data_IF_706795606487
#
_entry.id   IF_706795606487
#
_cell.length_a   1.000
_cell.length_b   1.000
_cell.length_c   1.000
_cell.angle_alpha   90.00
_cell.angle_beta   90.00
_cell.angle_gamma   90.00
#
_symmetry.space_group_name_H-M   'P 1'
#
loop_
_entity.id
_entity.type
_entity.pdbx_description
1 polymer ?
#
# COMPACT_ATOMS: atom_id res chain seq x y z
N UNK A 1 3.09 2.67 -16.75
CA UNK A 1 3.78 4.31 -16.93
C UNK A 1 5.95 3.35 -17.29
N UNK A 2 5.96 3.73 -18.37
CA UNK A 2 7.85 3.21 -18.35
C UNK A 2 8.60 3.74 -16.99
N UNK A 3 9.62 3.49 -16.73
CA UNK A 3 10.38 3.76 -15.19
C UNK A 3 11.22 4.87 -15.75
N UNK A 4 11.59 5.20 -16.97
CA UNK A 4 12.43 6.57 -17.75
C UNK A 4 11.14 7.83 -17.65
N UNK A 5 9.99 7.82 -17.89
CA UNK A 5 9.14 8.88 -18.18
C UNK A 5 8.91 9.38 -16.88
N UNK A 6 8.92 8.02 -15.79
CA UNK A 6 8.48 8.56 -14.23
C UNK A 6 9.69 9.52 -13.73
N UNK A 7 10.69 9.30 -14.17
CA UNK A 7 12.13 10.00 -13.66
C UNK A 7 12.18 11.27 -14.60
N UNK A 8 11.42 11.31 -16.07
CA UNK A 8 11.79 12.51 -16.51
C UNK A 8 10.75 13.36 -15.55
N UNK A 9 9.20 12.96 -15.11
CA UNK A 9 8.49 13.78 -14.34
C UNK A 9 9.32 14.55 -13.23
N UNK A 10 9.58 13.44 -12.79
CA UNK A 10 10.19 13.54 -10.60
C UNK A 10 11.33 14.59 -11.04
N UNK A 11 12.34 14.39 -11.73
CA UNK A 11 13.27 15.54 -11.74
C UNK A 11 12.90 16.99 -12.58
N UNK A 12 11.98 16.57 -13.43
CA UNK A 12 11.42 18.18 -13.77
C UNK A 12 10.49 18.60 -12.15
N UNK A 13 10.20 17.84 -11.20
CA UNK A 13 9.49 18.60 -10.20
C UNK A 13 10.14 18.93 -9.19
N UNK A 14 11.48 18.11 -8.91
CA UNK A 14 12.41 18.31 -8.07
C UNK A 14 13.38 20.06 -8.36
N UNK A 15 13.22 20.39 -9.82
CA UNK A 15 13.62 21.51 -10.29
C UNK A 15 13.12 22.42 -9.83
N UNK A 16 11.65 22.26 -10.25
CA UNK A 16 10.66 23.25 -9.47
C UNK A 16 10.32 23.59 -8.12
N UNK A 17 10.51 22.11 -6.97
CA UNK A 17 10.46 22.41 -5.75
C UNK A 17 11.61 23.35 -5.46
N UNK A 18 13.01 23.20 -5.86
CA UNK A 18 14.60 23.74 -5.69
C UNK A 18 13.91 25.23 -5.72
N UNK A 19 13.50 25.76 -7.18
CA UNK A 19 13.21 27.12 -7.15
C UNK A 19 12.23 27.89 -6.60
N UNK A 20 11.11 26.93 -5.99
CA UNK A 20 10.21 27.37 -5.39
C UNK A 20 10.34 27.50 -3.31
N UNK A 21 11.73 27.26 -3.18
CA UNK A 21 12.50 26.64 -1.83
C UNK A 21 11.73 25.56 -1.10
N UNK A 22 11.10 24.78 -1.66
CA UNK A 22 9.89 23.74 -1.27
C UNK A 22 10.46 22.53 -1.07
N UNK A 23 10.65 22.38 0.24
CA UNK A 23 12.10 21.07 0.06
C UNK A 23 10.84 19.69 0.49
N UNK A 24 10.81 18.66 -0.91
CA UNK A 24 10.46 17.45 -0.26
C UNK A 24 10.40 16.82 1.04
N UNK A 25 9.07 15.84 1.57
CA UNK A 25 9.45 15.27 2.36
C UNK A 25 10.08 13.49 1.87
N UNK A 26 9.92 13.29 0.14
CA UNK A 26 11.02 12.12 -0.52
C UNK A 26 11.28 12.55 -1.86
N UNK A 27 12.62 11.90 -1.67
CA UNK A 27 13.01 11.74 -2.97
C UNK A 27 12.56 10.96 -3.70
N UNK A 28 11.50 11.82 -4.93
CA UNK A 28 10.98 11.05 -5.58
C UNK A 28 11.82 10.04 -7.16
N UNK A 29 12.89 10.31 -7.24
CA UNK A 29 13.61 9.36 -7.91
C UNK A 29 13.59 8.32 -7.57
N UNK A 30 14.62 8.05 -6.69
CA UNK A 30 14.69 7.07 -5.47
C UNK A 30 13.35 5.83 -5.35
N UNK A 31 12.32 6.65 -5.00
CA UNK A 31 10.76 6.45 -5.33
C UNK A 31 10.72 5.30 -5.97
N UNK A 32 10.55 5.95 -7.29
CA UNK A 32 10.90 5.18 -8.51
C UNK A 32 11.36 3.84 -8.60
N UNK A 33 12.65 3.63 -8.28
CA UNK A 33 13.16 2.25 -7.77
C UNK A 33 12.12 0.96 -6.89
N UNK A 34 11.61 1.83 -5.59
CA UNK A 34 10.81 1.07 -5.29
C UNK A 34 9.84 0.65 -5.58
N UNK A 35 9.24 0.90 -6.37
CA UNK A 35 7.60 1.00 -6.81
C UNK A 35 7.69 0.25 -8.03
N UNK A 36 8.92 -0.04 -8.98
CA UNK A 36 9.13 -0.54 -9.79
C UNK A 36 10.04 -2.44 -9.75
N UNK A 37 10.21 -2.46 -8.49
CA UNK A 37 11.05 -3.68 -7.47
C UNK A 37 10.36 -4.49 -7.23
N UNK A 38 10.44 -5.58 -7.87
CA UNK A 38 9.71 -7.34 -7.60
C UNK A 38 9.81 -7.51 -6.02
N UNK A 39 9.10 -6.87 -4.96
CA UNK A 39 9.82 -6.50 -3.44
C UNK A 39 8.68 -7.68 -2.47
N UNK A 40 8.51 -8.99 -3.54
CA UNK A 40 7.97 -9.67 -2.82
C UNK A 40 9.25 -10.90 -1.92
N UNK A 41 8.60 -11.31 -0.68
CA UNK A 41 9.39 -11.90 -0.07
C UNK A 41 9.04 -13.96 -0.71
N UNK A 42 10.29 -14.06 -0.93
CA UNK A 42 10.21 -15.86 -1.31
C UNK A 42 9.08 -16.57 -0.12
N UNK A 43 7.89 -17.10 -0.69
CA UNK A 43 7.58 -17.73 0.16
C UNK A 43 8.02 -19.07 1.13
N UNK A 44 9.29 -19.39 0.56
CA UNK A 44 10.30 -20.17 1.29
C UNK A 44 10.89 -20.07 2.39
N UNK A 45 10.96 -18.31 2.58
CA UNK A 45 11.86 -17.65 3.73
C UNK A 45 10.33 -17.10 4.47
N UNK A 46 9.55 -17.45 4.49
CA UNK A 46 8.12 -16.88 5.35
C UNK A 46 7.20 -18.07 5.65
N UNK A 47 6.18 -17.54 4.65
CA UNK A 47 4.85 -18.60 4.46
C UNK A 47 4.97 -19.98 5.34
N UNK A 48 5.87 -20.38 4.09
CA UNK A 48 6.15 -22.05 4.22
C UNK A 48 6.34 -22.83 5.59
N UNK A 49 7.72 -22.23 5.97
CA UNK A 49 8.29 -22.49 7.30
C UNK A 49 7.16 -22.80 8.29
N UNK A 50 6.58 -21.38 8.71
CA UNK A 50 5.17 -21.13 9.26
C UNK A 50 4.20 -22.07 9.01
N UNK A 51 3.91 -22.84 8.20
CA UNK A 51 3.05 -23.63 7.70
C UNK A 51 1.56 -22.57 7.43
N UNK A 52 1.90 -21.72 6.78
CA UNK A 52 0.39 -20.56 6.49
C UNK A 52 0.07 -21.19 5.53
N UNK A 53 -1.56 -21.13 5.29
CA UNK A 53 -2.16 -22.03 4.06
C UNK A 53 -2.88 -20.79 3.47
N UNK A 54 -3.53 -21.19 2.33
CA UNK A 54 -3.82 -20.09 1.30
C UNK A 54 -5.25 -19.32 2.11
N UNK A 55 -5.77 -17.82 2.23
CA UNK A 55 -6.46 -17.53 2.38
C UNK A 55 -7.79 -17.74 1.15
N UNK A 56 -8.42 -18.15 2.55
CA UNK A 56 -10.57 -17.97 1.33
C UNK A 56 -10.45 -15.97 1.39
N UNK A 57 -10.21 -15.71 0.30
CA UNK A 57 -10.27 -14.49 0.01
C UNK A 57 -12.00 -14.14 -0.49
N UNK A 58 -12.64 -15.15 -1.21
CA UNK A 58 -14.38 -14.94 -1.16
C UNK A 58 -14.78 -15.08 -0.24
N UNK A 59 -14.93 -15.85 0.73
CA UNK A 59 -15.26 -15.52 2.08
C UNK A 59 -14.78 -14.55 2.91
N UNK A 60 -13.82 -14.16 2.86
CA UNK A 60 -13.54 -12.67 3.51
C UNK A 60 -13.94 -11.77 2.95
N UNK A 61 -13.94 -11.46 1.80
CA UNK A 61 -14.80 -10.49 1.30
C UNK A 61 -16.32 -10.25 1.27
N UNK A 62 -17.15 -11.41 1.70
CA UNK A 62 -17.77 -11.77 2.15
C UNK A 62 -18.49 -11.15 3.09
N UNK A 63 -17.57 -11.48 4.25
CA UNK A 63 -17.67 -11.70 5.82
C UNK A 63 -17.81 -9.73 5.97
N UNK A 64 -16.44 -9.32 5.35
CA UNK A 64 -16.11 -7.85 5.12
C UNK A 64 -17.79 -7.41 4.59
N UNK A 65 -18.29 -7.02 3.80
CA UNK A 65 -19.33 -7.11 3.32
C UNK A 65 -20.33 -7.02 4.50
N UNK A 66 -21.34 -8.66 4.96
CA UNK A 66 -21.75 -8.59 6.02
C UNK A 66 -22.36 -7.80 7.12
N UNK A 67 -20.99 -7.58 7.86
CA UNK A 67 -20.30 -6.60 8.86
C UNK A 67 -20.28 -5.10 8.65
N UNK A 68 -20.59 -5.01 6.92
CA UNK A 68 -20.99 -3.23 6.83
C UNK A 68 -22.30 -3.47 6.87
N UNK A 69 -23.22 -4.47 6.41
CA UNK A 69 -24.50 -4.07 6.60
C UNK A 69 -25.27 -4.15 7.77
N UNK A 70 -24.19 -4.88 8.66
CA UNK A 70 -25.06 -5.22 10.44
C UNK A 70 -24.46 -3.84 11.09
N UNK A 71 -23.56 -3.20 10.46
CA UNK A 71 -23.16 -1.57 10.99
C UNK A 71 -24.42 -0.24 10.31
N UNK A 72 -24.59 -0.73 9.72
CA UNK A 72 -25.72 0.26 9.08
C UNK A 72 -27.04 -0.25 9.50
N UNK A 73 -27.31 -1.48 9.84
CA UNK A 73 -28.55 -2.16 10.31
C UNK A 73 -28.59 -1.59 11.51
N UNK A 74 -27.48 -0.86 12.38
CA UNK A 74 -27.35 -0.89 13.94
C UNK A 74 -27.64 -2.36 14.87
N UNK A 75 -26.84 -3.34 13.95
CA UNK A 75 -26.70 -4.44 14.90
C UNK A 75 -25.36 -5.30 15.21
N UNK A 76 -24.49 -4.15 14.88
CA UNK A 76 -23.02 -4.33 15.13
C UNK A 76 -22.56 -3.17 15.45
N UNK A 77 -21.49 -3.21 16.84
CA UNK A 77 -20.90 -1.50 17.36
C UNK A 77 -19.27 -2.14 16.84
N UNK A 78 -18.79 -1.14 15.73
CA UNK A 78 -17.40 -1.57 15.92
C UNK A 78 -16.45 -0.16 16.88
N UNK A 79 -15.54 -0.89 17.48
CA UNK A 79 -14.43 0.00 18.27
C UNK A 79 -13.56 0.53 17.20
N UNK A 80 -13.30 2.05 17.23
CA UNK A 80 -12.30 2.37 16.24
C UNK A 80 -11.10 1.95 16.35
N UNK A 81 -9.88 2.15 15.56
CA UNK A 81 -8.54 1.14 15.82
C UNK A 81 -8.21 1.95 17.03
N UNK A 82 -7.69 2.12 17.75
CA UNK A 82 -6.69 2.84 18.71
C UNK A 82 -5.74 3.26 18.14
N UNK A 83 -5.10 4.45 17.79
CA UNK A 83 -3.88 4.75 17.55
C UNK A 83 -2.75 4.41 18.40
N UNK A 84 -2.18 3.71 17.94
CA UNK A 84 -0.83 3.89 18.69
C UNK A 84 -0.20 5.40 18.40
#
# INVERSE_FOLDING_TARGET
MPKFLFNLGTKSMLKQQKKNNIEGGLYMPRLCDIQYGELYIDKNLGSVPLGVTEDDIDAAIGDSMKLCADILDGKAKTIGMKGE
#
